data_IF_893739107262
#
_entry.id   IF_893739107262
#
_cell.length_a   1.000
_cell.length_b   1.000
_cell.length_c   1.000
_cell.angle_alpha   90.00
_cell.angle_beta   90.00
_cell.angle_gamma   90.00
#
_symmetry.space_group_name_H-M   'P 1'
#
loop_
_entity.id
_entity.type
_entity.pdbx_description
1 polymer ?
#
# COMPACT_ATOMS: atom_id res chain seq x y z
N UNK A 1 2.53 7.01 27.46
CA UNK A 1 2.98 6.47 27.00
C UNK A 1 2.56 5.09 27.07
N UNK A 2 2.12 4.18 26.37
CA UNK A 2 1.08 2.84 26.86
C UNK A 2 1.17 1.96 25.30
N UNK A 3 2.37 1.75 24.65
CA UNK A 3 2.56 0.59 24.30
C UNK A 3 4.15 0.09 23.72
N UNK A 4 4.22 -0.88 24.07
CA UNK A 4 5.73 -1.74 23.72
C UNK A 4 6.10 -2.38 22.88
N UNK A 5 6.94 -2.60 22.03
CA UNK A 5 7.19 -3.09 20.71
C UNK A 5 7.90 -5.14 21.18
N UNK A 6 6.82 -5.69 21.62
CA UNK A 6 7.77 -7.20 21.79
C UNK A 6 8.27 -7.49 20.68
N UNK A 7 9.21 -8.20 20.62
CA UNK A 7 9.55 -9.37 19.32
C UNK A 7 10.15 -10.75 20.06
N UNK A 8 10.39 -11.45 18.87
CA UNK A 8 11.18 -13.29 18.88
C UNK A 8 9.79 -13.96 19.76
N UNK A 9 8.24 -13.55 20.05
CA UNK A 9 7.65 -14.50 20.24
C UNK A 9 8.01 -16.12 20.06
N UNK A 10 8.15 -16.92 20.29
CA UNK A 10 8.73 -18.71 20.14
C UNK A 10 7.03 -18.73 19.77
N UNK A 11 7.54 -19.26 18.78
CA UNK A 11 6.32 -20.74 17.68
C UNK A 11 5.90 -21.19 18.78
N UNK A 12 4.16 -21.68 18.73
CA UNK A 12 3.66 -23.18 18.93
C UNK A 12 2.93 -23.43 18.32
N UNK A 13 2.79 -24.77 18.46
CA UNK A 13 2.36 -25.97 17.64
C UNK A 13 0.60 -25.72 17.89
N UNK A 14 0.15 -25.25 18.94
CA UNK A 14 -1.27 -25.29 19.55
C UNK A 14 -2.04 -24.31 19.49
N UNK A 15 -1.12 -23.06 19.60
CA UNK A 15 -1.86 -21.82 19.51
C UNK A 15 -1.02 -20.84 18.46
N UNK A 16 -2.21 -19.83 18.07
CA UNK A 16 -1.33 -18.78 17.25
C UNK A 16 -0.81 -17.47 17.95
N UNK A 17 -0.21 -16.95 17.28
CA UNK A 17 0.99 -15.97 18.23
C UNK A 17 0.20 -15.01 18.51
N UNK A 18 -1.26 -14.74 17.98
CA UNK A 18 -2.39 -14.17 18.47
C UNK A 18 -2.87 -14.50 19.76
N UNK A 19 -2.96 -15.60 20.27
CA UNK A 19 -3.83 -16.32 21.51
C UNK A 19 -2.31 -16.45 22.33
N UNK A 20 -1.02 -16.56 21.93
CA UNK A 20 0.01 -17.22 22.92
C UNK A 20 -0.10 -15.55 23.45
N UNK A 21 0.27 -14.91 22.86
CA UNK A 21 0.17 -12.63 23.60
C UNK A 21 -0.61 -12.91 24.50
N UNK A 22 -2.09 -12.57 24.02
CA UNK A 22 -3.17 -12.24 24.59
C UNK A 22 -3.30 -13.09 26.15
N UNK A 23 -2.94 -14.75 26.02
CA UNK A 23 -3.05 -15.07 27.17
C UNK A 23 -1.83 -15.03 28.03
N UNK A 24 -0.49 -14.52 27.63
CA UNK A 24 0.15 -14.00 28.07
C UNK A 24 0.73 -12.81 29.07
N UNK A 25 -0.32 -12.07 28.22
CA UNK A 25 -0.71 -10.60 29.09
C UNK A 25 -1.47 -10.44 29.89
N UNK A 26 -2.39 -10.97 29.83
CA UNK A 26 -3.69 -11.69 30.69
C UNK A 26 -3.33 -12.28 31.73
N UNK A 27 -2.01 -13.58 31.33
CA UNK A 27 -1.77 -13.84 32.87
C UNK A 27 -1.01 -12.98 33.59
N UNK A 28 0.19 -12.26 33.19
CA UNK A 28 0.92 -11.38 33.92
C UNK A 28 0.58 -9.89 33.96
N UNK A 29 -0.36 -9.98 33.14
CA UNK A 29 -0.36 -8.33 33.37
C UNK A 29 -2.36 -7.87 33.22
N UNK A 30 -3.00 -8.69 34.05
CA UNK A 30 -4.25 -8.53 33.87
C UNK A 30 -4.82 -7.32 34.37
N UNK A 31 -4.59 -6.07 34.88
CA UNK A 31 -4.40 -4.84 35.61
C UNK A 31 -4.42 -4.02 34.23
N UNK A 32 -3.86 -4.15 33.55
CA UNK A 32 -2.52 -3.20 32.32
C UNK A 32 -2.71 -3.47 31.21
N UNK A 33 -3.35 -4.68 30.72
CA UNK A 33 -3.07 -5.08 29.42
C UNK A 33 -4.65 -4.79 28.96
N UNK A 34 -4.88 -3.89 27.61
CA UNK A 34 -5.79 -3.57 27.24
C UNK A 34 -5.73 -4.21 25.54
N UNK A 35 -5.19 -4.25 24.92
CA UNK A 35 -5.00 -4.73 23.48
C UNK A 35 -3.62 -5.03 22.90
N UNK A 36 -3.41 -5.91 21.77
CA UNK A 36 -2.20 -6.13 21.18
C UNK A 36 -2.61 -6.47 20.09
N UNK A 37 -1.64 -5.74 18.99
CA UNK A 37 -1.53 -5.49 17.37
C UNK A 37 -0.75 -6.87 16.76
N UNK A 38 -0.72 -7.93 16.24
CA UNK A 38 -0.36 -8.50 15.27
C UNK A 38 0.80 -7.42 14.10
N UNK A 39 1.73 -8.47 14.16
CA UNK A 39 2.50 -7.34 12.79
C UNK A 39 2.78 -8.56 12.39
N UNK A 40 2.18 -8.46 10.82
CA UNK A 40 2.87 -9.41 9.57
C UNK A 40 3.53 -8.80 8.38
N UNK A 41 4.16 -9.51 7.55
CA UNK A 41 4.62 -9.04 6.79
C UNK A 41 3.58 -8.39 5.73
N UNK A 42 3.87 -7.18 5.62
CA UNK A 42 2.85 -6.41 4.65
C UNK A 42 4.17 -5.69 3.41
N UNK A 43 5.44 -6.03 3.27
CA UNK A 43 6.23 -5.59 2.26
C UNK A 43 5.95 -5.33 1.17
N UNK A 44 5.60 -6.47 0.54
CA UNK A 44 5.13 -6.79 -1.11
C UNK A 44 3.86 -5.61 -1.18
N UNK A 45 2.35 -5.71 -0.13
CA UNK A 45 1.58 -4.49 -0.42
C UNK A 45 1.95 -3.26 0.20
N UNK A 46 3.18 -3.28 0.64
CA UNK A 46 3.81 -1.66 0.91
C UNK A 46 4.03 -0.51 -0.61
N UNK A 47 4.77 -2.05 -0.84
CA UNK A 47 5.77 -1.38 -2.44
C UNK A 47 4.48 -1.26 -3.20
N UNK A 48 3.77 -2.11 -3.60
CA UNK A 48 2.02 -1.80 -4.48
C UNK A 48 1.76 -0.39 -4.28
N UNK A 49 1.82 -0.06 -2.56
CA UNK A 49 0.55 1.32 -1.82
C UNK A 49 1.32 1.96 -2.19
N UNK A 50 2.94 2.37 -2.61
CA UNK A 50 3.60 3.01 -2.58
C UNK A 50 4.09 3.56 -4.26
N UNK A 51 3.96 2.16 -5.44
CA UNK A 51 4.06 2.58 -6.50
C UNK A 51 2.66 2.83 -7.25
N UNK A 52 1.52 2.70 -6.35
CA UNK A 52 0.03 3.66 -6.65
C UNK A 52 -0.11 5.19 -6.14
N UNK A 53 0.50 5.76 -5.16
CA UNK A 53 0.75 6.67 -4.91
C UNK A 53 1.90 8.13 -5.54
N UNK A 54 2.93 6.96 -6.40
CA UNK A 54 3.79 7.89 -6.77
C UNK A 54 3.36 8.00 -8.48
N UNK A 55 2.07 6.98 -9.06
CA UNK A 55 1.21 7.15 -10.19
C UNK A 55 0.35 8.41 -10.00
N UNK A 56 -0.27 8.54 -8.80
CA UNK A 56 -0.96 9.43 -8.38
C UNK A 56 -0.70 10.51 -8.57
N UNK A 57 0.51 10.56 -8.08
CA UNK A 57 1.70 12.24 -8.10
C UNK A 57 1.68 12.65 -9.97
N UNK A 58 1.64 11.38 -10.63
CA UNK A 58 1.85 11.88 -11.90
C UNK A 58 0.90 12.43 -12.75
N UNK A 59 -0.38 11.59 -12.45
CA UNK A 59 -2.04 11.74 -12.71
C UNK A 59 -2.51 13.22 -12.23
N UNK A 60 -1.81 13.24 -11.01
CA UNK A 60 -2.24 14.68 -10.57
C UNK A 60 -1.29 16.08 -10.82
N UNK A 61 -0.09 15.84 -11.26
CA UNK A 61 0.43 16.66 -12.53
C UNK A 61 -0.16 16.86 -13.99
N UNK A 62 -0.14 15.82 -14.90
CA UNK A 62 -1.05 15.90 -16.01
C UNK A 62 -2.08 16.62 -15.91
N UNK A 63 -3.35 16.44 -14.80
CA UNK A 63 -4.58 16.49 -14.80
C UNK A 63 -4.64 18.40 -14.08
N UNK A 64 -3.40 18.87 -13.27
CA UNK A 64 -3.05 20.11 -12.79
C UNK A 64 -2.47 20.72 -14.47
N UNK A 65 -1.93 20.17 -15.28
CA UNK A 65 -1.08 20.63 -16.38
C UNK A 65 -2.84 20.88 -17.75
N UNK A 66 -3.48 20.07 -17.62
CA UNK A 66 -4.79 20.15 -18.55
C UNK A 66 -5.59 21.13 -17.84
N UNK A 67 -6.19 21.51 -16.77
CA UNK A 67 -6.84 22.24 -15.75
C UNK A 67 -6.47 23.81 -15.89
N UNK A 68 -4.65 23.94 -16.22
CA UNK A 68 -4.14 25.42 -16.63
C UNK A 68 -4.19 25.49 -18.13
N UNK A 69 -4.64 24.56 -19.12
CA UNK A 69 -4.68 24.57 -20.83
C UNK A 69 -5.26 23.81 -21.10
N UNK A 70 -6.99 24.33 -20.85
CA UNK A 70 -8.25 22.78 -21.16
C UNK A 70 -8.42 23.04 -22.82
N UNK A 71 -7.86 23.55 -23.69
CA UNK A 71 -8.14 23.47 -24.97
C UNK A 71 -6.84 22.11 -25.30
N UNK A 72 -5.58 21.75 -24.25
CA UNK A 72 -4.93 21.18 -24.83
C UNK A 72 -5.11 19.73 -24.12
N UNK A 73 -4.95 18.45 -24.82
CA UNK A 73 -5.41 17.14 -23.55
C UNK A 73 -3.72 16.87 -23.66
N UNK A 74 -2.93 16.39 -22.42
CA UNK A 74 -1.48 16.45 -21.89
C UNK A 74 -1.86 14.80 -22.66
N UNK A 75 -0.83 14.61 -24.02
CA UNK A 75 -0.02 13.65 -24.43
C UNK A 75 1.33 13.05 -24.15
N UNK A 76 1.77 11.79 -23.82
CA UNK A 76 2.73 11.50 -23.10
C UNK A 76 2.92 10.36 -24.35
N UNK A 77 4.86 9.88 -24.58
CA UNK A 77 5.01 9.05 -25.20
C UNK A 77 5.20 7.73 -24.57
N UNK A 78 4.84 6.61 -25.13
CA UNK A 78 4.79 5.31 -23.73
C UNK A 78 6.52 4.72 -24.05
N UNK A 79 7.17 4.99 -24.82
CA UNK A 79 8.40 4.09 -24.83
C UNK A 79 9.80 5.13 -24.18
N UNK A 80 10.94 4.48 -24.42
CA UNK A 80 11.94 4.78 -23.08
C UNK A 80 12.50 6.04 -22.95
N UNK A 81 12.19 6.53 -21.42
CA UNK A 81 12.52 7.66 -21.18
C UNK A 81 11.35 9.07 -21.52
N UNK A 82 9.87 8.99 -22.53
CA UNK A 82 9.16 9.17 -22.91
C UNK A 82 9.79 9.32 -24.69
N UNK A 83 10.73 9.56 -24.80
CA UNK A 83 11.71 9.74 -26.30
C UNK A 83 10.92 9.10 -27.22
N UNK A 84 10.57 7.74 -27.49
CA UNK A 84 10.12 7.02 -28.39
C UNK A 84 8.73 6.32 -28.50
N UNK A 85 7.85 5.63 -28.86
CA UNK A 85 6.65 5.16 -29.14
C UNK A 85 5.15 5.73 -29.08
N UNK A 86 4.39 4.85 -29.47
CA UNK A 86 2.84 5.94 -29.52
C UNK A 86 3.10 6.59 -28.26
N UNK A 87 1.64 7.61 -29.18
CA UNK A 87 1.48 8.63 -27.99
C UNK A 87 0.32 8.30 -27.74
N UNK A 88 0.09 8.62 -26.42
CA UNK A 88 -1.00 7.96 -25.61
C UNK A 88 -1.65 9.68 -24.82
N UNK A 89 -2.60 9.34 -24.60
CA UNK A 89 -3.51 10.39 -23.45
C UNK A 89 -3.06 9.79 -21.92
N UNK A 90 -1.97 10.94 -21.53
CA UNK A 90 -1.48 11.23 -19.93
C UNK A 90 -2.42 10.94 -19.01
N UNK A 91 -3.24 11.19 -19.26
CA UNK A 91 -4.47 10.94 -17.57
C UNK A 91 -4.45 9.75 -17.99
N UNK A 92 -5.54 9.56 -19.18
CA UNK A 92 -5.77 8.07 -19.14
C UNK A 92 -5.27 6.80 -18.89
N UNK A 93 -3.88 7.18 -19.44
CA UNK A 93 -2.63 6.02 -19.37
C UNK A 93 -2.89 5.94 -17.85
N UNK A 94 -2.59 6.91 -17.04
CA UNK A 94 -2.47 6.93 -15.49
C UNK A 94 -3.06 6.74 -14.67
N UNK A 95 -4.32 7.17 -15.22
CA UNK A 95 -5.88 6.43 -14.70
C UNK A 95 -5.67 4.70 -14.80
N UNK A 96 -5.56 4.05 -16.04
CA UNK A 96 -5.76 2.76 -16.56
C UNK A 96 -4.39 1.82 -15.83
N UNK A 97 -3.64 2.67 -15.85
CA UNK A 97 -2.28 2.29 -14.03
C UNK A 97 -2.81 1.75 -12.92
N UNK A 98 -3.26 3.12 -12.43
CA UNK A 98 -4.10 3.53 -10.86
C UNK A 98 -4.87 2.18 -10.95
N UNK A 99 -5.62 2.04 -11.63
CA UNK A 99 -6.89 0.61 -11.61
C UNK A 99 -5.84 -0.57 -11.17
N UNK A 100 -5.01 -0.93 -12.41
CA UNK A 100 -4.30 -2.13 -12.42
C UNK A 100 -3.78 -2.08 -11.15
N UNK A 101 -3.07 -1.47 -10.55
CA UNK A 101 -2.88 -0.89 -9.16
C UNK A 101 -3.70 -1.64 -7.86
N UNK A 102 -4.46 -0.74 -7.99
CA UNK A 102 -5.84 -0.89 -7.52
C UNK A 102 -6.47 -2.42 -6.98
N UNK A 103 -6.47 -3.42 -7.91
CA UNK A 103 -6.85 -4.51 -8.47
C UNK A 103 -6.05 -5.58 -8.03
N UNK A 104 -4.83 -4.90 -8.00
CA UNK A 104 -3.21 -6.04 -7.06
C UNK A 104 -3.13 -5.95 -5.51
N UNK A 105 -3.44 -4.59 -5.26
CA UNK A 105 -3.12 -4.05 -3.77
C UNK A 105 -4.41 -4.72 -3.62
N UNK A 106 -5.80 -4.90 -3.77
CA UNK A 106 -7.29 -5.88 -3.33
C UNK A 106 -6.67 -7.53 -3.21
N UNK A 107 -6.09 -8.07 -4.43
CA UNK A 107 -6.09 -8.97 -4.18
C UNK A 107 -4.55 -9.46 -2.64
N UNK A 108 -3.56 -8.63 -2.67
CA UNK A 108 -2.77 -8.85 -2.02
C UNK A 108 -2.97 -8.62 -0.66
N UNK A 109 -4.09 -7.64 -0.15
CA UNK A 109 -4.65 -7.20 0.92
C UNK A 109 -5.80 -9.10 1.30
N UNK A 110 -6.20 -9.27 0.41
CA UNK A 110 -7.16 -10.78 0.90
C UNK A 110 -5.57 -11.93 1.31
N UNK A 111 -4.73 -11.79 0.78
CA UNK A 111 -3.41 -12.71 1.12
C UNK A 111 -2.65 -12.40 2.45
N UNK A 112 -2.97 -11.23 3.08
CA UNK A 112 -2.00 -10.64 4.00
C UNK A 112 -2.25 -10.92 4.90
#
# INVERSE_FOLDING_TARGET
QFTVLVRNIPPDPDESVSELVEHFFMVNHPDYYLTYQAVYNANKLSELVDKRKNLQNWLDYYQNKHSRNPSKRPVIKVGFLGCWGEKVDAIDHYTDKIEGLTRKISTEKETV
#
